data_IF_054515194125
#
_entry.id   IF_054515194125
#
_cell.length_a   1.000
_cell.length_b   1.000
_cell.length_c   1.000
_cell.angle_alpha   90.00
_cell.angle_beta   90.00
_cell.angle_gamma   90.00
#
_symmetry.space_group_name_H-M   'P 1'
#
loop_
_entity.id
_entity.type
_entity.pdbx_description
1 polymer ?
#
# COMPACT_ATOMS: atom_id res chain seq x y z
N UNK A 1 -11.96 -1.58 -37.94
CA UNK A 1 -12.45 -2.64 -37.75
C UNK A 1 -10.88 -3.36 -38.04
N UNK A 2 -9.63 -3.63 -37.39
CA UNK A 2 -8.29 -4.18 -37.00
C UNK A 2 -7.85 -4.35 -36.05
N UNK A 3 -8.29 -5.16 -35.16
CA UNK A 3 -7.20 -5.24 -34.05
C UNK A 3 -6.95 -6.77 -34.24
N UNK A 4 -5.64 -7.75 -34.66
CA UNK A 4 -5.30 -8.50 -34.91
C UNK A 4 -3.67 -9.00 -34.34
N UNK A 5 -3.66 -9.48 -33.63
CA UNK A 5 -2.11 -9.86 -32.55
C UNK A 5 -1.99 -9.40 -31.11
N UNK A 6 -2.29 -9.84 -30.04
CA UNK A 6 -1.01 -10.96 -29.49
C UNK A 6 -1.33 -11.78 -28.78
N UNK A 7 -1.29 -13.32 -28.54
CA UNK A 7 -0.90 -13.92 -28.36
C UNK A 7 -1.53 -14.50 -26.75
N UNK A 8 -2.41 -15.78 -27.28
CA UNK A 8 -2.67 -16.88 -25.73
C UNK A 8 -1.85 -18.31 -26.04
N UNK A 9 -0.87 -18.25 -24.98
CA UNK A 9 0.42 -19.00 -24.37
C UNK A 9 -0.83 -20.13 -23.01
N UNK A 10 -1.40 -20.82 -24.05
CA UNK A 10 -1.89 -22.24 -23.23
C UNK A 10 -1.08 -23.30 -24.21
N UNK A 11 -0.24 -24.23 -23.67
CA UNK A 11 -0.31 -25.16 -24.31
C UNK A 11 1.41 -25.68 -23.42
N UNK A 12 1.24 -26.36 -22.31
CA UNK A 12 2.44 -27.36 -21.86
C UNK A 12 1.72 -28.64 -20.91
N UNK A 13 1.62 -29.23 -21.85
CA UNK A 13 1.67 -30.80 -21.85
C UNK A 13 1.35 -31.67 -20.40
N UNK A 14 0.42 -32.15 -20.99
CA UNK A 14 -0.48 -33.71 -20.39
C UNK A 14 0.37 -34.70 -20.89
N UNK A 15 1.28 -35.41 -19.89
CA UNK A 15 0.96 -36.74 -19.77
C UNK A 15 1.42 -37.76 -20.89
N UNK A 16 2.46 -38.69 -20.29
CA UNK A 16 2.57 -40.03 -20.83
C UNK A 16 3.72 -40.65 -20.30
N UNK A 17 3.62 -41.77 -19.42
CA UNK A 17 4.38 -42.89 -19.19
C UNK A 17 5.26 -42.93 -17.95
N UNK A 18 4.84 -44.36 -17.16
CA UNK A 18 5.48 -44.66 -15.88
C UNK A 18 6.54 -45.77 -16.45
N UNK A 19 7.35 -46.82 -15.58
CA UNK A 19 7.64 -46.70 -13.81
C UNK A 19 8.74 -46.99 -13.69
N UNK A 20 8.63 -47.38 -12.24
CA UNK A 20 9.71 -47.68 -11.12
C UNK A 20 11.42 -47.34 -11.10
N UNK A 21 11.87 -46.71 -9.88
CA UNK A 21 12.44 -47.67 -8.70
C UNK A 21 13.00 -47.04 -7.93
N UNK A 22 12.86 -47.55 -6.67
CA UNK A 22 13.26 -46.89 -5.44
C UNK A 22 14.31 -47.74 -4.96
N UNK A 23 15.12 -47.48 -4.11
CA UNK A 23 15.95 -47.71 -2.94
C UNK A 23 15.99 -46.78 -2.19
N UNK A 24 15.66 -47.30 -0.69
CA UNK A 24 15.60 -47.09 0.62
C UNK A 24 17.37 -46.65 0.76
N UNK A 25 17.52 -45.21 1.04
CA UNK A 25 18.72 -44.78 1.77
C UNK A 25 18.76 -43.54 2.40
N UNK A 26 18.04 -43.58 3.30
CA UNK A 26 18.76 -42.17 4.41
C UNK A 26 18.24 -42.54 5.65
N UNK A 27 18.78 -42.95 6.83
CA UNK A 27 19.60 -42.29 7.89
C UNK A 27 18.28 -42.24 8.80
N UNK A 28 18.13 -42.95 9.98
CA UNK A 28 17.64 -41.72 11.05
C UNK A 28 18.27 -41.19 12.46
N UNK A 29 17.99 -39.97 12.09
CA UNK A 29 18.51 -39.49 13.32
C UNK A 29 17.47 -38.40 13.81
N UNK A 30 17.82 -38.09 14.95
CA UNK A 30 16.75 -37.82 16.15
C UNK A 30 16.19 -36.15 15.90
N UNK A 31 15.02 -36.40 17.00
CA UNK A 31 14.05 -35.24 17.23
C UNK A 31 15.09 -34.12 17.72
N UNK A 32 14.72 -33.30 16.79
CA UNK A 32 15.36 -31.69 16.93
C UNK A 32 13.83 -31.20 17.53
N UNK A 33 14.34 -30.25 18.39
CA UNK A 33 13.42 -29.27 19.08
C UNK A 33 12.44 -28.94 18.30
N UNK A 34 11.25 -29.17 17.91
CA UNK A 34 10.29 -28.37 17.42
C UNK A 34 10.29 -27.05 17.56
N UNK A 35 10.51 -25.62 16.69
CA UNK A 35 10.20 -24.32 16.81
C UNK A 35 8.52 -24.06 16.87
N UNK A 36 8.61 -23.79 18.21
CA UNK A 36 6.77 -23.58 18.35
C UNK A 36 6.38 -22.44 17.41
N UNK A 37 5.75 -23.08 16.88
CA UNK A 37 4.50 -22.12 15.56
C UNK A 37 3.51 -21.44 16.87
N UNK A 38 4.16 -20.10 17.15
CA UNK A 38 3.90 -18.95 18.20
C UNK A 38 3.55 -18.01 17.39
N UNK A 39 3.11 -18.44 16.16
CA UNK A 39 2.43 -17.27 15.40
C UNK A 39 0.98 -16.99 14.81
N UNK A 40 0.42 -16.73 16.16
CA UNK A 40 -0.85 -16.65 16.56
C UNK A 40 -1.89 -15.76 17.37
N UNK A 41 -1.55 -14.69 17.12
CA UNK A 41 -2.21 -13.53 17.77
C UNK A 41 -2.38 -12.00 17.74
N UNK A 42 -1.39 -11.77 16.27
CA UNK A 42 -1.28 -10.53 16.03
C UNK A 42 -2.42 -9.74 15.01
N UNK A 43 -3.06 -11.33 14.58
CA UNK A 43 -4.56 -10.47 13.89
C UNK A 43 -6.14 -10.88 14.32
N UNK A 44 -6.05 -10.91 15.54
CA UNK A 44 -7.31 -10.70 16.09
C UNK A 44 -7.84 -9.54 16.90
N UNK A 45 -6.72 -8.40 16.57
CA UNK A 45 -7.01 -7.10 17.09
C UNK A 45 -7.93 -6.01 16.08
N UNK A 46 -7.48 -6.24 14.95
CA UNK A 46 -7.99 -5.80 13.99
C UNK A 46 -9.30 -5.62 13.43
N UNK A 47 -9.48 -7.27 13.75
CA UNK A 47 -11.20 -7.27 13.05
C UNK A 47 -12.65 -7.01 14.40
N UNK A 48 -11.65 -7.21 15.93
CA UNK A 48 -12.28 -6.76 16.73
C UNK A 48 -12.71 -5.30 16.87
N UNK A 49 -11.56 -4.35 16.79
CA UNK A 49 -11.53 -2.72 16.62
C UNK A 49 -12.96 -2.64 15.08
N UNK A 50 -12.96 -2.73 14.30
CA UNK A 50 -13.62 -2.71 13.05
C UNK A 50 -15.33 -2.95 13.62
N UNK A 51 -15.68 -4.35 14.15
CA UNK A 51 -16.89 -4.87 15.04
C UNK A 51 -17.35 -3.68 15.61
N UNK A 52 -16.00 -3.12 16.48
CA UNK A 52 -16.50 -2.12 18.37
C UNK A 52 -17.07 -0.99 17.16
N UNK A 53 -16.69 -0.17 15.98
CA UNK A 53 -16.98 1.06 15.83
C UNK A 53 -18.46 0.32 15.03
N UNK A 54 -18.22 -0.70 14.13
CA UNK A 54 -19.71 -0.77 13.53
C UNK A 54 -20.88 -1.08 14.32
N UNK A 55 -20.77 -1.59 15.67
CA UNK A 55 -21.97 -1.67 16.70
C UNK A 55 -22.38 -0.82 17.47
N UNK A 56 -21.04 0.80 17.55
CA UNK A 56 -21.56 1.59 18.13
C UNK A 56 -22.24 2.24 17.37
N UNK A 57 -21.61 2.43 16.20
CA UNK A 57 -22.47 3.08 14.95
C UNK A 57 -23.74 2.56 14.91
N UNK A 58 -23.79 1.57 15.02
CA UNK A 58 -25.50 0.87 15.08
C UNK A 58 -26.22 1.71 16.71
N UNK A 59 -25.56 1.61 17.38
CA UNK A 59 -26.31 1.98 18.73
C UNK A 59 -26.45 4.16 18.50
N UNK A 60 -25.59 4.60 17.78
CA UNK A 60 -25.76 6.11 17.54
C UNK A 60 -27.46 5.57 17.09
N UNK A 61 -26.92 5.41 15.72
CA UNK A 61 -27.95 5.30 14.69
C UNK A 61 -29.78 5.00 15.24
N UNK A 62 -29.37 3.68 16.05
CA UNK A 62 -30.72 3.52 17.03
C UNK A 62 -31.12 4.39 18.15
N UNK A 63 -30.06 4.96 18.69
CA UNK A 63 -30.12 6.37 19.47
C UNK A 63 -31.10 7.16 19.00
N UNK A 64 -30.51 7.63 17.90
CA UNK A 64 -31.00 8.76 17.05
C UNK A 64 -32.77 8.44 16.65
N UNK A 65 -32.79 7.13 16.33
CA UNK A 65 -34.46 6.86 15.91
C UNK A 65 -34.96 6.86 16.73
N UNK A 66 -34.10 5.88 17.95
CA UNK A 66 -35.56 6.09 19.28
C UNK A 66 -35.88 7.49 19.54
N UNK A 67 -35.06 8.61 19.28
CA UNK A 67 -34.82 9.58 20.10
C UNK A 67 -35.84 10.50 19.32
N UNK A 68 -35.90 10.14 17.94
CA UNK A 68 -36.99 10.94 16.99
C UNK A 68 -38.62 10.46 17.24
N UNK A 69 -38.06 9.00 17.19
CA UNK A 69 -39.54 8.33 17.61
C UNK A 69 -40.58 8.83 19.19
N UNK A 70 -39.53 9.08 20.43
CA UNK A 70 -39.70 9.69 21.42
C UNK A 70 -40.64 11.11 21.01
N UNK A 71 -39.67 11.58 20.26
CA UNK A 71 -39.99 13.26 20.04
C UNK A 71 -41.61 13.07 19.11
N UNK A 72 -41.43 12.30 17.96
CA UNK A 72 -42.62 11.81 17.02
C UNK A 72 -43.95 11.59 18.39
N UNK A 73 -43.91 10.55 18.58
CA UNK A 73 -45.13 10.08 20.53
C UNK A 73 -45.12 11.67 20.93
N UNK A 74 -44.15 12.15 21.23
CA UNK A 74 -44.97 13.30 22.31
C UNK A 74 -45.45 14.14 21.50
N UNK A 75 -45.23 15.21 20.40
CA UNK A 75 -46.57 15.21 19.58
C UNK A 75 -47.47 15.02 19.28
N UNK A 76 -47.45 13.80 19.03
CA UNK A 76 -48.99 13.30 18.77
C UNK A 76 -49.51 12.59 19.96
N UNK A 77 -49.31 12.66 21.14
CA UNK A 77 -49.99 12.60 22.37
C UNK A 77 -50.33 13.95 23.15
N UNK A 78 -48.86 14.19 23.48
CA UNK A 78 -48.64 15.60 24.44
C UNK A 78 -47.86 16.81 24.18
N UNK A 79 -48.81 17.42 22.92
CA UNK A 79 -48.17 18.86 22.25
C UNK A 79 -47.46 19.79 23.15
N UNK A 80 -46.94 19.66 24.77
CA UNK A 80 -46.83 20.59 25.71
C UNK A 80 -45.31 20.91 25.41
N UNK A 81 -44.79 21.86 25.08
CA UNK A 81 -43.39 22.37 25.09
C UNK A 81 -42.65 22.41 26.12
N UNK A 82 -42.89 22.12 27.45
CA UNK A 82 -42.39 21.57 28.66
C UNK A 82 -41.78 20.41 28.74
N UNK A 83 -42.43 19.15 27.97
CA UNK A 83 -42.31 17.94 27.98
C UNK A 83 -40.93 18.13 26.55
N UNK A 84 -40.93 19.09 26.08
CA UNK A 84 -39.58 18.79 24.53
C UNK A 84 -38.85 19.23 25.72
N UNK A 85 -38.58 20.16 25.56
CA UNK A 85 -37.51 21.39 26.85
C UNK A 85 -36.99 20.15 27.49
N UNK A 86 -37.50 19.26 28.60
CA UNK A 86 -36.99 19.06 29.29
C UNK A 86 -36.06 17.55 28.61
N UNK A 87 -36.78 16.86 27.79
CA UNK A 87 -35.86 15.99 26.84
C UNK A 87 -35.27 16.58 26.45
N UNK A 88 -34.44 17.52 25.76
CA UNK A 88 -33.71 18.21 25.16
C UNK A 88 -32.80 18.67 26.00
N UNK A 89 -33.04 18.58 27.19
CA UNK A 89 -31.39 19.31 28.50
C UNK A 89 -31.15 17.41 28.88
N UNK A 90 -31.74 16.91 29.21
CA UNK A 90 -31.46 15.62 28.93
C UNK A 90 -30.43 14.88 27.74
N UNK A 91 -30.91 14.89 26.76
CA UNK A 91 -30.50 14.77 25.72
C UNK A 91 -29.06 15.13 24.85
N UNK A 92 -29.03 16.75 25.24
CA UNK A 92 -28.03 16.91 24.81
C UNK A 92 -26.38 17.16 25.01
N UNK A 93 -26.84 17.13 26.20
CA UNK A 93 -25.09 16.32 26.90
C UNK A 93 -24.82 15.09 26.25
N UNK A 94 -25.85 14.12 26.56
CA UNK A 94 -25.04 12.67 25.48
C UNK A 94 -24.86 12.75 24.48
N UNK A 95 -25.34 13.91 23.50
CA UNK A 95 -25.03 13.95 22.54
C UNK A 95 -24.10 14.54 21.38
N UNK A 96 -23.42 15.79 23.20
CA UNK A 96 -22.33 16.51 22.95
C UNK A 96 -20.99 15.54 22.87
N UNK A 97 -21.53 14.70 24.07
CA UNK A 97 -19.98 13.86 24.48
C UNK A 97 -19.79 12.93 23.38
N UNK A 98 -21.21 12.18 22.84
CA UNK A 98 -20.37 11.41 21.45
C UNK A 98 -20.13 11.94 20.36
N UNK A 99 -20.52 12.95 20.11
CA UNK A 99 -19.66 13.95 19.03
C UNK A 99 -18.37 14.52 19.00
N UNK A 100 -18.13 14.44 20.52
CA UNK A 100 -16.74 15.29 20.95
C UNK A 100 -15.91 14.17 20.83
N UNK A 101 -16.10 12.82 21.53
CA UNK A 101 -15.16 11.61 21.18
C UNK A 101 -15.35 11.26 19.99
N UNK A 102 -16.31 11.23 18.95
CA UNK A 102 -16.28 10.37 17.91
C UNK A 102 -15.30 11.93 16.70
N UNK A 103 -15.58 13.16 16.92
CA UNK A 103 -14.68 14.20 16.44
C UNK A 103 -12.96 14.27 16.38
N UNK A 104 -12.72 14.14 18.03
CA UNK A 104 -11.07 13.88 18.36
C UNK A 104 -10.81 12.88 18.13
N UNK A 105 -11.43 11.60 17.64
CA UNK A 105 -10.56 10.27 17.24
C UNK A 105 -10.94 10.24 15.82
N UNK A 106 -11.78 10.86 14.88
CA UNK A 106 -11.77 11.14 14.14
C UNK A 106 -10.20 12.45 12.96
N UNK A 107 -10.48 13.16 13.60
CA UNK A 107 -9.19 14.53 13.62
C UNK A 107 -7.79 13.57 13.57
N UNK A 108 -7.65 12.65 15.10
CA UNK A 108 -6.18 11.98 15.59
C UNK A 108 -6.11 11.11 13.99
N UNK A 109 -7.50 9.96 13.48
CA UNK A 109 -7.23 9.54 12.60
C UNK A 109 -6.58 10.10 11.17
N UNK A 110 -7.70 10.96 10.64
CA UNK A 110 -6.76 12.30 9.59
C UNK A 110 -5.41 12.37 9.73
N UNK A 111 -4.90 13.85 10.80
CA UNK A 111 -4.14 13.64 11.43
C UNK A 111 -2.31 12.24 11.31
N UNK A 112 -3.40 11.39 11.38
CA UNK A 112 -2.22 9.79 11.43
C UNK A 112 -1.88 9.68 10.07
N UNK A 113 -2.84 9.96 8.86
CA UNK A 113 -2.87 9.61 7.32
C UNK A 113 -2.25 10.52 6.49
N UNK A 114 -2.58 11.69 7.51
CA UNK A 114 -1.75 12.95 6.86
C UNK A 114 -0.16 12.86 7.23
N UNK A 115 0.30 11.63 8.51
CA UNK A 115 1.90 11.71 8.80
C UNK A 115 2.27 10.46 7.48
N UNK A 116 1.46 9.41 7.69
CA UNK A 116 2.36 8.64 6.70
C UNK A 116 2.13 8.93 5.05
N UNK A 117 1.33 9.49 4.70
CA UNK A 117 1.59 10.26 3.37
C UNK A 117 2.54 11.21 2.96
N UNK A 118 2.88 11.93 3.98
CA UNK A 118 3.97 12.62 4.50
C UNK A 118 5.21 11.87 4.27
N UNK A 119 5.57 11.13 5.14
CA UNK A 119 6.36 10.34 4.95
C UNK A 119 6.74 9.30 4.26
N UNK A 120 5.08 8.92 3.29
CA UNK A 120 5.38 8.30 1.97
C UNK A 120 5.91 9.24 0.64
N UNK A 121 5.68 10.44 1.06
CA UNK A 121 6.57 10.72 -0.29
C UNK A 121 7.73 11.47 0.22
N UNK A 122 7.94 11.85 1.03
CA UNK A 122 9.77 11.79 1.63
C UNK A 122 10.13 10.99 1.02
N UNK A 123 10.22 9.57 1.29
CA UNK A 123 10.76 8.26 0.70
C UNK A 123 10.69 8.37 -0.53
N UNK A 124 9.83 8.62 -1.18
CA UNK A 124 9.94 8.55 -3.07
C UNK A 124 10.62 9.76 -3.37
N UNK A 125 10.64 10.41 -2.71
CA UNK A 125 11.53 12.18 -2.91
C UNK A 125 13.23 11.64 -2.65
N UNK A 126 13.49 11.34 -1.69
CA UNK A 126 14.82 10.47 -1.47
C UNK A 126 15.40 9.18 -2.46
N UNK A 127 14.51 8.47 -2.87
CA UNK A 127 14.46 7.50 -3.93
C UNK A 127 14.82 8.45 -4.89
N UNK A 128 13.79 9.16 -5.50
CA UNK A 128 14.23 9.17 -6.71
C UNK A 128 15.37 10.30 -6.56
N UNK A 129 16.18 10.81 -5.72
CA UNK A 129 17.86 11.79 -5.71
C UNK A 129 18.60 10.49 -5.56
N UNK A 130 18.49 9.64 -4.99
CA UNK A 130 19.41 8.24 -5.19
C UNK A 130 19.48 8.00 -6.72
N UNK A 131 18.38 7.58 -7.26
CA UNK A 131 18.27 7.15 -8.28
C UNK A 131 19.26 8.22 -9.56
N UNK A 132 18.66 9.68 -9.02
CA UNK A 132 19.29 10.73 -10.18
C UNK A 132 20.93 10.38 -9.86
N UNK A 133 21.49 10.70 -8.81
CA UNK A 133 23.05 10.83 -8.65
C UNK A 133 23.25 9.11 -8.92
N UNK A 134 22.92 8.14 -8.91
CA UNK A 134 23.49 6.83 -9.58
C UNK A 134 23.19 7.17 -11.20
N UNK A 135 22.02 7.52 -11.63
CA UNK A 135 22.46 8.02 -13.11
C UNK A 135 23.51 8.45 -13.50
N UNK A 136 23.82 9.74 -12.68
CA UNK A 136 24.64 10.80 -13.27
C UNK A 136 25.62 9.35 -13.28
N UNK A 137 26.28 9.16 -11.99
CA UNK A 137 27.30 8.19 -11.92
C UNK A 137 27.80 7.01 -12.81
N UNK A 138 26.52 6.60 -13.48
CA UNK A 138 26.82 5.72 -14.67
C UNK A 138 27.42 6.03 -16.05
N UNK A 139 26.34 7.71 -16.47
CA UNK A 139 26.96 8.70 -17.37
C UNK A 139 28.13 8.89 -17.74
N UNK A 140 28.98 9.30 -16.03
CA UNK A 140 30.27 9.52 -16.27
C UNK A 140 31.54 8.16 -16.21
N UNK A 141 30.55 6.96 -15.44
CA UNK A 141 31.49 5.92 -16.24
C UNK A 141 31.63 5.32 -17.70
N UNK A 142 30.66 5.74 -18.48
CA UNK A 142 30.17 5.52 -19.84
C UNK A 142 30.70 6.51 -20.60
N UNK A 143 30.93 7.74 -20.39
CA UNK A 143 31.62 8.80 -21.11
C UNK A 143 33.17 8.74 -20.90
N UNK A 144 33.77 8.08 -19.52
CA UNK A 144 35.15 7.84 -19.80
C UNK A 144 35.28 6.62 -20.41
N UNK A 145 34.57 5.66 -20.16
CA UNK A 145 34.94 4.32 -21.42
C UNK A 145 34.78 4.80 -22.81
N UNK A 146 33.88 5.35 -23.69
CA UNK A 146 34.02 5.98 -24.61
C UNK A 146 34.98 6.89 -25.00
N UNK A 147 35.74 7.73 -23.85
CA UNK A 147 36.77 8.34 -24.26
C UNK A 147 37.90 7.93 -24.51
N UNK A 148 38.23 6.67 -23.79
CA UNK A 148 39.18 5.71 -23.77
C UNK A 148 38.91 4.67 -24.77
N UNK A 149 37.63 4.52 -25.26
CA UNK A 149 37.32 3.69 -26.96
C UNK A 149 37.85 4.48 -27.70
N UNK A 150 37.69 5.72 -27.90
CA UNK A 150 37.82 6.43 -28.98
C UNK A 150 39.63 7.08 -29.18
N UNK A 151 40.05 6.99 -28.00
CA UNK A 151 41.30 7.07 -27.89
C UNK A 151 42.13 5.90 -28.89
N UNK A 152 41.78 4.63 -28.48
CA UNK A 152 42.19 3.40 -28.90
C UNK A 152 42.37 3.30 -30.29
N UNK A 153 40.64 3.36 -30.79
CA UNK A 153 40.90 3.62 -32.29
C UNK A 153 41.61 4.78 -33.31
N UNK A 154 41.81 5.95 -32.13
CA UNK A 154 42.62 7.04 -32.83
C UNK A 154 44.16 6.45 -32.95
N UNK A 155 44.24 5.67 -31.95
CA UNK A 155 45.54 5.16 -32.08
C UNK A 155 46.21 3.69 -33.37
N UNK A 156 44.50 3.39 -33.18
CA UNK A 156 45.01 2.30 -34.45
C UNK A 156 44.79 3.21 -35.67
N UNK A 157 44.69 4.25 -35.71
CA UNK A 157 44.31 4.85 -37.14
C UNK A 157 42.89 4.69 -38.10
N UNK A 158 42.01 4.19 -37.07
CA UNK A 158 40.78 4.28 -38.00
C UNK A 158 39.77 5.31 -37.35
N UNK A 159 38.96 5.38 -38.08
CA UNK A 159 37.85 6.98 -38.08
C UNK A 159 36.86 6.25 -36.84
N UNK A 160 36.72 7.61 -35.54
CA UNK A 160 35.73 7.63 -35.08
C UNK A 160 34.55 8.45 -34.95
N UNK A 161 34.55 8.86 -36.24
CA UNK A 161 32.87 9.71 -36.45
C UNK A 161 31.91 8.88 -36.47
N UNK A 162 31.64 7.82 -36.52
CA UNK A 162 30.42 7.01 -36.47
C UNK A 162 30.09 6.60 -35.24
N UNK A 163 31.48 6.24 -33.67
CA UNK A 163 30.84 6.21 -32.83
C UNK A 163 30.38 7.58 -31.82
N UNK A 164 31.28 9.23 -32.36
CA UNK A 164 30.78 10.23 -31.69
C UNK A 164 29.64 10.69 -32.18
N UNK A 165 28.99 9.76 -33.35
CA UNK A 165 27.83 9.96 -34.03
C UNK A 165 26.63 9.11 -33.29
N UNK A 166 27.05 8.41 -32.75
CA UNK A 166 26.27 7.02 -31.68
C UNK A 166 26.08 7.69 -30.64
N UNK A 167 27.04 8.09 -29.96
CA UNK A 167 27.17 8.46 -28.54
C UNK A 167 26.61 9.89 -28.54
N UNK A 168 25.83 10.74 -29.56
CA UNK A 168 25.45 11.69 -29.78
C UNK A 168 26.14 13.15 -28.76
N UNK A 169 27.52 12.87 -28.57
CA UNK A 169 28.10 13.93 -28.67
C UNK A 169 28.90 14.59 -29.92
N UNK A 170 28.63 16.22 -29.11
CA UNK A 170 29.16 17.27 -30.78
C UNK A 170 30.46 16.64 -31.46
N UNK A 171 30.70 16.99 -32.71
CA UNK A 171 31.42 16.68 -33.38
C UNK A 171 32.56 17.73 -32.72
N UNK A 172 33.98 17.62 -32.47
CA UNK A 172 34.59 17.90 -31.76
C UNK A 172 35.01 18.01 -29.85
N UNK A 173 33.87 16.81 -29.54
CA UNK A 173 34.22 17.04 -27.75
C UNK A 173 35.19 15.56 -27.20
N UNK A 174 36.19 15.60 -28.01
CA UNK A 174 37.17 15.16 -27.47
C UNK A 174 38.73 15.07 -28.70
#
# INVERSE_FOLDING_TARGET
MTDAYSRQIVDQGAQAGYPAQQPDDTVVMPAGPQPESGGGSSQRSSSRVWSRDLRFMLVVLVGIVVLFLAFALLIAFSPTGAAISALAVIAAPIATMVAAYYGISLALRQVADARATAEAAEERARAAEASARDSDSWAAQMESGLRVAVAKLRAAGESTRDVERAAGTPDDFF
#
